data_IF_397966761191
#
_entry.id   IF_397966761191
#
_cell.length_a   1.000
_cell.length_b   1.000
_cell.length_c   1.000
_cell.angle_alpha   90.00
_cell.angle_beta   90.00
_cell.angle_gamma   90.00
#
_symmetry.space_group_name_H-M   'P 1'
#
loop_
_entity.id
_entity.type
_entity.pdbx_description
1 polymer ?
#
# COMPACT_ATOMS: atom_id res chain seq x y z
N UNK A 1 23.53 12.87 14.24
CA UNK A 1 22.72 12.60 13.60
C UNK A 1 21.10 12.77 12.76
N UNK A 2 21.34 12.44 11.39
CA UNK A 2 20.39 13.07 10.76
C UNK A 2 19.08 12.62 10.61
N UNK A 3 18.60 13.47 11.14
CA UNK A 3 16.65 13.44 11.31
C UNK A 3 16.08 12.60 10.33
N UNK A 4 16.44 13.21 9.32
CA UNK A 4 15.64 12.35 8.05
C UNK A 4 15.72 11.21 7.91
N UNK A 5 16.70 10.67 8.12
CA UNK A 5 17.07 8.66 8.20
C UNK A 5 16.49 8.39 9.38
N UNK A 6 16.58 8.64 10.47
CA UNK A 6 15.43 8.29 11.28
C UNK A 6 13.54 8.24 10.97
N UNK A 7 13.54 9.70 10.68
CA UNK A 7 12.01 9.64 10.01
C UNK A 7 11.06 8.45 9.12
N UNK A 8 12.08 8.34 7.86
CA UNK A 8 11.80 7.21 6.82
C UNK A 8 12.12 6.10 7.25
N UNK A 9 13.16 5.74 8.35
CA UNK A 9 12.90 4.04 9.27
C UNK A 9 11.57 3.91 9.54
N UNK A 10 10.88 5.28 10.40
CA UNK A 10 9.97 4.95 11.13
C UNK A 10 8.72 4.92 10.03
N UNK A 11 8.67 5.83 9.16
CA UNK A 11 7.36 5.85 8.09
C UNK A 11 7.66 3.94 7.38
N UNK A 12 8.30 3.29 7.11
CA UNK A 12 7.99 1.89 6.89
C UNK A 12 8.25 1.31 7.75
N UNK A 13 8.25 1.40 8.84
CA UNK A 13 7.85 0.01 10.39
C UNK A 13 6.19 0.77 9.95
N UNK A 14 5.88 1.80 9.78
CA UNK A 14 4.33 1.96 10.11
C UNK A 14 3.91 1.25 8.99
N UNK A 15 4.08 1.46 7.97
CA UNK A 15 3.82 0.51 6.68
C UNK A 15 3.91 -0.93 6.79
N UNK A 16 4.90 -1.66 7.08
CA UNK A 16 4.53 -2.72 7.36
C UNK A 16 4.15 -3.42 8.07
N UNK A 17 3.74 -2.85 9.48
CA UNK A 17 2.50 -2.89 10.25
C UNK A 17 1.44 -3.00 9.97
N UNK A 18 1.07 -2.20 9.09
CA UNK A 18 -0.42 -1.84 8.35
C UNK A 18 -0.59 -2.87 7.05
N UNK A 19 0.49 -3.31 6.25
CA UNK A 19 0.66 -4.37 5.62
C UNK A 19 0.33 -5.43 6.33
N UNK A 20 1.14 -5.86 7.62
CA UNK A 20 0.83 -7.17 8.21
C UNK A 20 -0.35 -7.40 9.35
N UNK A 21 -1.48 -6.21 9.21
CA UNK A 21 -2.42 -6.29 9.60
C UNK A 21 -3.42 -6.38 8.76
N UNK A 22 -3.62 -5.72 7.77
CA UNK A 22 -4.60 -5.81 6.06
C UNK A 22 -4.17 -7.42 5.72
N UNK A 23 -3.11 -8.18 5.46
CA UNK A 23 -2.68 -9.74 5.67
C UNK A 23 -3.72 -10.68 6.29
N UNK A 24 -3.55 -10.23 8.08
CA UNK A 24 -4.06 -10.88 8.93
C UNK A 24 -5.70 -10.81 8.69
N UNK A 25 -5.85 -10.18 8.07
CA UNK A 25 -7.26 -9.75 7.81
C UNK A 25 -8.02 -10.10 6.42
N UNK A 26 -7.22 -10.48 5.44
CA UNK A 26 -7.27 -10.94 4.43
C UNK A 26 -7.11 -12.30 4.07
N UNK A 27 -7.73 -13.51 4.51
CA UNK A 27 -6.91 -14.52 3.81
C UNK A 27 -6.73 -14.82 2.89
N UNK A 28 -7.30 -14.82 1.96
CA UNK A 28 -7.30 -15.18 0.29
C UNK A 28 -5.72 -14.08 -0.46
N UNK A 29 -5.60 -13.30 0.09
CA UNK A 29 -4.56 -12.43 0.27
C UNK A 29 -3.19 -12.95 -0.26
N UNK A 30 -1.92 -12.56 -1.69
CA UNK A 30 -1.24 -13.09 -2.01
C UNK A 30 -0.12 -11.43 -2.02
N UNK A 31 -0.89 -10.40 -1.59
CA UNK A 31 0.09 -9.32 -1.41
C UNK A 31 -1.00 -8.50 -1.36
N UNK A 32 -0.23 -6.34 -1.02
CA UNK A 32 -0.63 -5.13 -0.61
C UNK A 32 -0.23 -4.79 -1.64
N UNK A 33 -0.90 -4.53 -2.08
CA UNK A 33 -1.11 -3.04 -3.45
C UNK A 33 -0.66 -2.00 -2.39
N UNK A 34 0.08 -1.49 -2.72
CA UNK A 34 0.57 0.35 -1.45
C UNK A 34 1.15 1.40 -2.50
N UNK A 35 0.27 2.55 -2.20
CA UNK A 35 0.50 3.60 -3.34
C UNK A 35 1.07 4.77 -2.29
N UNK A 36 1.62 5.58 -2.28
CA UNK A 36 1.93 6.87 -1.85
C UNK A 36 1.33 8.08 -2.39
N UNK A 37 1.39 9.21 -1.78
CA UNK A 37 1.15 10.19 -2.13
C UNK A 37 1.64 11.47 -1.81
N UNK A 38 2.11 11.91 -2.90
CA UNK A 38 2.94 13.59 -2.10
C UNK A 38 2.57 13.96 -0.51
N UNK A 39 1.58 14.65 -0.65
CA UNK A 39 1.02 14.55 0.69
C UNK A 39 1.59 13.53 2.23
N UNK A 40 1.92 12.73 2.16
CA UNK A 40 2.53 11.38 2.91
C UNK A 40 1.44 10.26 3.31
N UNK A 41 0.20 10.40 2.64
CA UNK A 41 -1.20 9.48 3.22
C UNK A 41 -0.84 8.24 1.90
N UNK A 42 -0.95 7.08 2.09
CA UNK A 42 -1.47 5.82 1.93
C UNK A 42 -2.57 5.36 1.46
N UNK A 43 -2.37 4.99 0.22
CA UNK A 43 -3.50 3.81 -0.30
C UNK A 43 -3.22 2.41 0.09
N UNK A 44 -4.04 1.38 0.74
CA UNK A 44 -3.61 0.37 0.68
C UNK A 44 -4.90 -1.05 0.41
N UNK A 45 -4.54 -1.79 -0.37
CA UNK A 45 -5.79 -2.67 -0.48
C UNK A 45 -4.64 -4.47 -0.46
N UNK A 46 -5.73 -5.32 0.08
CA UNK A 46 -5.43 -6.76 -0.20
C UNK A 46 -5.26 -7.12 -2.06
N UNK A 47 -4.42 -7.76 -2.11
CA UNK A 47 -4.62 -8.27 -3.84
C UNK A 47 -4.96 -9.76 -3.66
N UNK A 48 -5.44 -10.57 -4.41
CA UNK A 48 -5.79 -11.67 -4.52
C UNK A 48 -4.43 -12.22 -5.57
N UNK A 49 -4.70 -13.78 -5.71
CA UNK A 49 -3.86 -14.50 -7.25
C UNK A 49 -4.24 -13.99 -8.02
N UNK A 50 -5.54 -13.55 -8.65
CA UNK A 50 -6.05 -13.02 -10.00
C UNK A 50 -5.82 -11.25 -10.09
N UNK A 51 -5.13 -10.62 -9.19
CA UNK A 51 -5.38 -9.18 -9.19
C UNK A 51 -6.32 -8.43 -8.80
N UNK A 52 -7.68 -9.50 -8.28
CA UNK A 52 -8.83 -8.55 -7.83
C UNK A 52 -8.24 -8.42 -6.55
N UNK A 53 -9.26 -7.70 -5.94
CA UNK A 53 -9.09 -6.69 -4.40
C UNK A 53 -10.03 -7.84 -3.54
N UNK A 54 -8.76 -8.40 -2.52
CA UNK A 54 -9.05 -9.26 -1.38
C UNK A 54 -9.53 -8.33 -0.19
N UNK A 55 -9.70 -6.87 -0.06
CA UNK A 55 -9.96 -5.56 0.90
C UNK A 55 -10.86 -4.79 0.34
N UNK A 56 -11.16 -3.55 1.42
CA UNK A 56 -11.40 -2.38 0.58
C UNK A 56 -10.18 -1.78 1.22
N UNK A 57 -10.33 -0.71 -0.31
CA UNK A 57 -8.98 -0.07 0.02
C UNK A 57 -9.24 0.71 1.23
N UNK A 58 -7.68 0.91 2.27
CA UNK A 58 -7.92 1.88 3.41
C UNK A 58 -6.76 2.91 2.83
N UNK A 59 -6.78 4.16 3.50
CA UNK A 59 -6.60 4.76 3.55
C UNK A 59 -5.82 5.73 4.60
N UNK A 60 -4.97 5.37 5.07
CA UNK A 60 -4.08 6.12 5.94
C UNK A 60 -2.98 6.93 5.81
N UNK A 61 -2.42 7.90 7.15
CA UNK A 61 -1.20 8.81 7.06
C UNK A 61 -0.49 7.96 8.43
N UNK A 62 0.84 7.84 8.28
CA UNK A 62 1.93 7.76 9.79
C UNK A 62 1.39 8.82 10.98
N UNK A 63 1.24 8.34 12.12
CA UNK A 63 1.47 9.06 13.14
C UNK A 63 0.20 10.08 12.76
N UNK A 64 -0.59 9.88 12.55
CA UNK A 64 -2.30 10.76 12.46
C UNK A 64 -3.54 10.27 12.59
N UNK A 65 -4.03 10.36 13.66
CA UNK A 65 -5.41 9.87 13.88
C UNK A 65 -6.36 10.18 12.49
N UNK A 66 -6.10 10.51 11.58
CA UNK A 66 -6.99 10.55 9.99
C UNK A 66 -6.35 11.13 8.94
N UNK A 67 -6.48 10.81 7.82
CA UNK A 67 -6.10 11.32 6.42
C UNK A 67 -5.84 13.12 6.20
N UNK A 68 -5.51 12.80 5.19
CA UNK A 68 -5.18 14.43 5.71
C UNK A 68 -6.36 15.72 4.54
N UNK A 69 -6.70 16.70 4.83
CA UNK A 69 -7.77 17.89 4.28
C UNK A 69 -8.08 17.11 2.42
N UNK A 70 -7.09 17.05 1.73
CA UNK A 70 -7.21 16.89 0.02
C UNK A 70 -6.92 15.53 -0.17
N UNK A 71 -6.32 14.14 0.78
CA UNK A 71 -7.21 13.27 0.61
C UNK A 71 -8.76 12.90 1.02
N UNK A 72 -9.28 13.69 2.05
CA UNK A 72 -10.42 13.74 2.52
C UNK A 72 -11.37 14.10 0.57
N UNK A 73 -10.70 15.41 0.43
CA UNK A 73 -11.85 15.90 -1.18
C UNK A 73 -11.29 15.38 -2.03
N UNK A 74 -10.24 14.75 -2.37
CA UNK A 74 -10.46 14.05 -3.68
C UNK A 74 -10.47 12.78 -3.83
N UNK A 75 -10.02 11.79 -2.34
CA UNK A 75 -9.77 10.68 -2.11
C UNK A 75 -8.55 10.05 -2.76
N UNK A 76 -7.56 10.81 -2.88
CA UNK A 76 -6.05 10.50 -3.20
C UNK A 76 -6.13 10.40 -4.13
N UNK A 77 -6.33 11.46 -5.26
CA UNK A 77 -6.06 11.95 -6.62
C UNK A 77 -5.39 10.91 -7.40
N UNK A 78 -5.32 10.09 -8.79
CA UNK A 78 -3.93 9.32 -9.49
C UNK A 78 -2.93 10.31 -9.59
N UNK A 79 -3.46 11.44 -9.75
CA UNK A 79 -2.14 12.43 -10.30
C UNK A 79 -1.66 12.79 -9.41
N UNK A 80 -1.48 12.41 -7.86
CA UNK A 80 -0.72 12.91 -6.68
C UNK A 80 -0.20 11.46 -6.57
N UNK A 81 0.31 10.47 -6.89
CA UNK A 81 0.99 9.35 -6.16
C UNK A 81 2.50 9.49 -6.77
N UNK A 82 3.28 9.31 -6.18
CA UNK A 82 4.69 9.39 -5.92
C UNK A 82 5.94 8.01 -6.23
N UNK A 83 4.72 6.88 -5.28
CA UNK A 83 5.50 5.66 -5.80
C UNK A 83 4.05 4.35 -5.88
N UNK A 84 4.21 3.44 -6.26
CA UNK A 84 3.46 2.39 -6.05
C UNK A 84 4.03 1.32 -6.10
N UNK A 85 3.51 -0.17 -5.45
CA UNK A 85 4.41 -0.91 -5.40
C UNK A 85 3.42 -2.29 -4.62
N UNK A 86 3.50 -3.51 -4.94
CA UNK A 86 2.98 -4.63 -4.23
C UNK A 86 4.02 -5.10 -3.09
N UNK A 87 3.80 -5.54 -2.24
CA UNK A 87 4.08 -6.39 -0.93
C UNK A 87 3.94 -7.61 -0.75
N UNK A 88 4.30 -8.43 -1.25
CA UNK A 88 4.22 -9.89 -1.51
C UNK A 88 3.80 -10.31 -0.14
N UNK A 89 3.27 -11.41 0.13
CA UNK A 89 3.41 -12.36 1.47
C UNK A 89 4.14 -13.60 1.02
N UNK A 90 4.67 -14.10 2.08
CA UNK A 90 5.33 -15.38 1.86
C UNK A 90 4.37 -16.89 2.05
N UNK A 91 4.66 -17.93 0.97
CA UNK A 91 5.31 -17.77 0.13
C UNK A 91 4.87 -16.70 -1.19
N UNK A 92 5.35 -15.90 -1.75
CA UNK A 92 4.77 -15.19 -3.09
C UNK A 92 4.52 -16.22 -4.10
N UNK A 93 3.86 -15.24 -5.01
CA UNK A 93 3.35 -16.66 -6.45
C UNK A 93 5.00 -15.84 -7.02
N UNK A 94 4.58 -16.79 -8.32
CA UNK A 94 5.91 -16.94 -9.01
C UNK A 94 5.85 -15.62 -10.10
N UNK A 95 6.94 -15.59 -10.75
CA UNK A 95 7.23 -13.93 -11.59
C UNK A 95 5.84 -13.59 -12.00
N UNK A 96 5.48 -15.10 -13.19
CA UNK A 96 4.66 -14.30 -14.37
C UNK A 96 3.33 -14.03 -13.49
N UNK A 97 3.05 -14.48 -12.43
CA UNK A 97 1.88 -13.91 -11.66
C UNK A 97 2.38 -12.37 -11.14
N UNK A 98 3.29 -12.72 -10.59
CA UNK A 98 3.48 -11.03 -9.77
C UNK A 98 3.34 -9.70 -11.24
N UNK A 99 3.57 -10.09 -11.84
CA UNK A 99 3.48 -9.41 -13.34
C UNK A 99 2.20 -9.53 -13.65
N UNK A 100 1.66 -10.33 -13.74
CA UNK A 100 0.27 -10.05 -14.41
C UNK A 100 -0.49 -9.19 -13.06
N UNK A 101 -0.58 -9.76 -11.86
CA UNK A 101 -1.18 -8.82 -10.77
C UNK A 101 -0.73 -7.35 -11.25
N UNK A 102 0.66 -7.26 -11.03
CA UNK A 102 1.31 -5.65 -10.88
C UNK A 102 0.79 -4.78 -12.38
N UNK A 103 0.74 -5.49 -14.06
CA UNK A 103 -0.08 -4.74 -14.88
C UNK A 103 -1.69 -4.47 -14.60
N UNK A 104 -2.62 -5.24 -13.80
CA UNK A 104 -3.40 -5.58 -13.75
C UNK A 104 -4.38 -4.35 -12.65
N UNK A 105 -3.29 -4.16 -11.83
CA UNK A 105 -3.63 -3.47 -10.35
C UNK A 105 -3.24 -1.98 -10.48
N UNK A 106 -1.79 -1.85 -10.93
CA UNK A 106 -1.24 -0.83 -11.05
C UNK A 106 -0.76 -0.06 -12.26
N UNK A 107 -0.83 -0.76 -13.35
CA UNK A 107 -1.38 -0.29 -14.08
C UNK A 107 -0.13 -0.54 -15.14
N UNK A 108 1.41 -0.80 -14.26
CA UNK A 108 2.47 -0.98 -15.17
C UNK A 108 3.12 -2.64 -15.99
#
# INVERSE_FOLDING_TARGET
>A
MDVAADEKGREEKGEQAMVAGILEGSPEAVGVAVIRLDCGCRKMAAVDIHGEPASKILMYRDQADSICPQCQKDNGDFSRVTRQFIVWQQPSPDFATQQMIIRKVLGE
#
